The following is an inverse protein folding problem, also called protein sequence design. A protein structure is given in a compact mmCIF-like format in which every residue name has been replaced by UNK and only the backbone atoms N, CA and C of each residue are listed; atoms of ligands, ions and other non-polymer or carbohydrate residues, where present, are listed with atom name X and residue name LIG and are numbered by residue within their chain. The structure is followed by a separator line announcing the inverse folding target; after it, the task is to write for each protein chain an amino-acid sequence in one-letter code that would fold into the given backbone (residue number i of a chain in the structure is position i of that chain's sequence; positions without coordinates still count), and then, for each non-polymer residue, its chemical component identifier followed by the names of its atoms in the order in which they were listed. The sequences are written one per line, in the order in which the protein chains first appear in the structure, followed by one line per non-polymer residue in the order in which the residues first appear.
data_IF_879806124293
#
_entry.id   IF_879806124293
#
_cell.length_a   1.000
_cell.length_b   1.000
_cell.length_c   1.000
_cell.angle_alpha   90.00
_cell.angle_beta   90.00
_cell.angle_gamma   90.00
#
_symmetry.space_group_name_H-M   'P 1'
#
loop_
_entity.id
_entity.type
_entity.pdbx_description
1 polymer ?
#
# COMPACT_ATOMS: atom_id res chain seq x y z
N UNK A 1 -49.61 16.50 34.55
CA UNK A 1 -50.50 15.02 34.30
C UNK A 1 -49.99 14.58 33.20
N UNK A 2 -50.51 15.53 32.04
CA UNK A 2 -50.45 14.95 30.59
C UNK A 2 -49.05 14.67 29.98
N UNK A 3 -48.03 15.51 30.48
CA UNK A 3 -46.84 15.13 29.89
C UNK A 3 -46.51 13.76 30.11
N UNK A 4 -46.72 13.19 31.17
CA UNK A 4 -45.81 11.51 31.53
C UNK A 4 -46.69 10.36 30.37
N UNK A 5 -47.53 10.92 30.22
CA UNK A 5 -48.27 10.29 29.30
C UNK A 5 -48.31 10.10 27.43
N UNK A 6 -47.47 11.33 26.94
CA UNK A 6 -47.30 11.89 25.79
C UNK A 6 -45.68 10.99 25.76
N UNK A 7 -44.75 11.20 26.99
CA UNK A 7 -43.43 10.87 26.99
C UNK A 7 -43.45 9.02 27.04
N UNK A 8 -44.58 8.59 27.46
CA UNK A 8 -44.71 7.07 27.39
C UNK A 8 -45.18 6.82 25.59
N UNK A 9 -45.62 7.29 25.62
CA UNK A 9 -45.85 7.03 23.49
C UNK A 9 -44.70 7.01 22.90
N UNK A 10 -43.61 7.63 23.03
CA UNK A 10 -42.72 8.35 22.51
C UNK A 10 -41.86 6.93 22.41
N UNK A 11 -41.68 6.30 23.32
CA UNK A 11 -41.17 5.06 23.79
C UNK A 11 -42.03 3.48 23.11
N UNK A 12 -41.51 3.91 21.97
CA UNK A 12 -41.55 2.85 21.21
C UNK A 12 -42.41 1.72 20.90
N UNK A 13 -43.93 2.93 20.71
CA UNK A 13 -45.38 2.21 20.90
C UNK A 13 -45.93 2.42 19.45
N UNK A 14 -45.15 3.41 18.21
CA UNK A 14 -46.34 3.37 17.14
C UNK A 14 -46.07 1.73 16.51
N UNK A 15 -47.94 2.18 16.79
CA UNK A 15 -48.04 0.15 16.23
C UNK A 15 -48.66 0.26 14.23
N UNK A 16 -48.12 1.57 13.86
CA UNK A 16 -47.86 1.62 12.18
C UNK A 16 -46.43 2.55 12.22
N UNK A 17 -45.89 2.12 11.29
CA UNK A 17 -45.02 3.30 10.59
C UNK A 17 -44.74 3.68 9.45
N UNK A 18 -44.48 4.90 9.14
CA UNK A 18 -44.46 5.51 7.10
C UNK A 18 -43.51 4.94 6.56
N UNK A 19 -44.00 4.95 5.48
CA UNK A 19 -42.96 3.93 4.36
C UNK A 19 -42.23 5.25 4.21
N UNK A 20 -40.66 5.68 4.21
CA UNK A 20 -39.97 6.35 3.55
C UNK A 20 -40.37 7.11 2.00
N UNK A 21 -40.80 6.18 1.31
CA UNK A 21 -40.91 6.55 -0.42
C UNK A 21 -41.91 6.43 -0.41
N UNK A 22 -43.46 5.96 -0.11
CA UNK A 22 -44.34 6.24 -0.77
C UNK A 22 -45.56 6.11 0.34
N UNK A 23 -44.77 6.96 1.58
CA UNK A 23 -45.94 7.65 2.92
C UNK A 23 -46.71 6.87 3.49
N UNK A 24 -47.41 5.96 2.81
CA UNK A 24 -48.59 4.92 3.54
C UNK A 24 -48.32 4.53 5.14
N UNK A 25 -48.77 4.56 5.90
CA UNK A 25 -48.78 3.51 7.18
C UNK A 25 -48.29 2.04 6.96
N UNK A 26 -47.56 1.37 7.92
CA UNK A 26 -47.94 -0.29 7.70
C UNK A 26 -47.74 -0.20 9.43
N UNK A 27 -48.28 -1.44 9.69
CA UNK A 27 -48.04 -2.37 11.23
C UNK A 27 -47.34 -3.28 10.84
N UNK A 28 -46.88 -2.98 12.19
CA UNK A 28 -45.45 -4.41 12.22
C UNK A 28 -46.09 -5.86 12.32
N UNK A 29 -45.86 -6.19 11.44
CA UNK A 29 -46.24 -7.72 10.90
C UNK A 29 -45.57 -8.76 11.41
N UNK A 30 -44.30 -8.64 12.11
CA UNK A 30 -43.49 -9.59 12.89
C UNK A 30 -42.26 -9.07 14.38
N UNK A 31 -41.71 -9.72 14.79
CA UNK A 31 -40.60 -9.57 15.39
C UNK A 31 -39.40 -8.76 15.22
N UNK A 32 -38.99 -8.30 14.38
CA UNK A 32 -37.99 -7.99 13.25
C UNK A 32 -37.85 -6.00 13.39
N UNK A 33 -36.85 -5.61 13.16
CA UNK A 33 -36.96 -4.11 13.08
C UNK A 33 -36.94 -3.94 11.54
N UNK A 34 -36.19 -4.75 10.70
CA UNK A 34 -36.60 -5.10 9.15
C UNK A 34 -38.03 -4.81 8.82
N UNK A 35 -38.70 -4.32 7.67
CA UNK A 35 -39.40 -3.96 7.16
C UNK A 35 -39.30 -3.66 5.65
N UNK A 36 -40.57 -4.23 4.95
CA UNK A 36 -40.32 -3.91 3.34
C UNK A 36 -42.09 -3.64 3.18
N UNK A 37 -42.12 -2.57 2.63
CA UNK A 37 -43.67 -2.08 2.01
C UNK A 37 -44.24 -2.94 0.83
N UNK A 38 -45.22 -3.22 1.15
CA UNK A 38 -46.18 -4.40 0.17
C UNK A 38 -46.56 -3.13 -1.09
N UNK A 39 -46.21 -1.61 -0.97
CA UNK A 39 -46.32 -0.86 -1.99
C UNK A 39 -45.54 -0.68 -3.47
N UNK A 40 -44.57 -0.21 -2.64
CA UNK A 40 -43.39 -0.09 -3.47
C UNK A 40 -42.40 -0.72 -2.73
N UNK A 41 -42.30 -1.95 -2.07
CA UNK A 41 -40.96 -2.72 -2.19
C UNK A 41 -39.89 -2.19 -1.22
N UNK A 42 -40.12 -0.88 -0.42
CA UNK A 42 -39.02 0.11 0.23
C UNK A 42 -38.44 -0.93 1.12
N UNK A 43 -37.48 -1.26 0.93
CA UNK A 43 -36.48 -1.55 2.41
C UNK A 43 -36.78 -0.40 3.62
N UNK A 44 -36.78 -0.93 5.10
CA UNK A 44 -37.02 0.56 5.96
C UNK A 44 -36.86 -0.08 7.41
N UNK A 45 -36.32 0.68 8.15
CA UNK A 45 -36.45 0.46 9.33
C UNK A 45 -37.80 1.10 10.20
N UNK A 46 -38.31 -0.31 11.17
CA UNK A 46 -39.76 -0.01 11.67
C UNK A 46 -39.50 1.02 13.15
N UNK A 47 -38.86 1.07 13.75
CA UNK A 47 -38.09 1.60 14.82
C UNK A 47 -38.29 3.25 14.34
N UNK A 48 -36.61 3.29 13.29
CA UNK A 48 -36.93 4.97 12.92
C UNK A 48 -37.12 5.23 11.60
N UNK A 49 -38.38 4.32 10.95
CA UNK A 49 -38.69 4.95 10.01
C UNK A 49 -38.04 5.33 8.41
N UNK A 50 -36.65 4.99 8.83
CA UNK A 50 -35.59 5.55 7.40
C UNK A 50 -35.47 4.55 6.82
N UNK A 51 -35.05 4.75 5.22
CA UNK A 51 -35.17 3.77 4.50
C UNK A 51 -33.36 3.45 4.39
N UNK A 52 -33.41 1.88 4.47
CA UNK A 52 -32.07 0.96 4.81
C UNK A 52 -31.80 0.66 3.29
N UNK A 53 -30.94 1.88 3.18
CA UNK A 53 -29.87 1.65 1.71
C UNK A 53 -28.73 1.26 2.25
N UNK A 54 -28.81 -0.01 1.41
CA UNK A 54 -27.09 -1.00 1.55
C UNK A 54 -26.04 -0.14 0.71
N UNK A 55 -25.39 0.76 0.82
CA UNK A 55 -24.16 1.59 0.79
C UNK A 55 -23.49 1.37 1.58
N UNK A 56 -21.78 0.44 0.48
CA UNK A 56 -21.46 -0.08 1.44
C UNK A 56 -20.00 0.74 2.18
N UNK A 57 -20.05 2.45 1.63
CA UNK A 57 -19.48 3.27 2.69
C UNK A 57 -20.34 4.10 3.95
N UNK A 58 -22.04 4.13 3.92
CA UNK A 58 -22.49 4.66 4.78
C UNK A 58 -22.96 3.83 6.08
N UNK A 59 -22.54 2.33 6.32
CA UNK A 59 -23.00 1.51 7.08
C UNK A 59 -24.03 1.10 6.61
N UNK A 60 -24.52 -0.02 7.21
CA UNK A 60 -25.83 -0.97 7.53
C UNK A 60 -26.65 -0.09 8.14
N UNK A 61 -27.76 -0.01 7.94
CA UNK A 61 -28.40 0.97 9.02
C UNK A 61 -28.29 -0.14 10.59
N UNK A 62 -27.76 -1.48 11.07
CA UNK A 62 -27.52 -1.79 11.93
C UNK A 62 -25.98 -1.44 12.89
N UNK A 63 -25.46 -0.64 12.06
CA UNK A 63 -24.22 -0.30 12.72
C UNK A 63 -24.10 0.99 13.86
N UNK A 64 -23.47 0.65 14.84
CA UNK A 64 -23.77 1.70 15.70
C UNK A 64 -22.73 2.92 15.54
N UNK A 65 -22.50 2.96 14.40
CA UNK A 65 -20.91 4.20 14.42
C UNK A 65 -21.38 4.40 12.97
N UNK A 66 -22.60 4.47 12.20
CA UNK A 66 -22.66 5.20 10.79
C UNK A 66 -23.50 6.58 11.32
N UNK A 67 -22.97 7.37 10.61
CA UNK A 67 -23.51 8.74 10.28
C UNK A 67 -24.86 8.44 9.99
N UNK A 68 -25.42 7.62 9.48
CA UNK A 68 -26.75 7.17 8.92
C UNK A 68 -27.64 6.53 10.09
N UNK A 69 -27.36 6.56 11.28
CA UNK A 69 -27.95 5.67 12.36
C UNK A 69 -29.01 5.35 12.61
N UNK A 70 -29.87 4.49 12.93
CA UNK A 70 -30.73 4.08 13.97
C UNK A 70 -31.05 5.03 14.99
N UNK A 71 -31.88 5.71 15.17
CA UNK A 71 -32.01 6.38 16.68
C UNK A 71 -32.13 5.35 17.61
N UNK A 72 -33.07 4.29 17.28
CA UNK A 72 -33.12 3.29 18.72
C UNK A 72 -31.70 2.23 18.64
N UNK A 73 -30.60 2.47 18.28
CA UNK A 73 -29.94 1.66 18.49
C UNK A 73 -28.58 1.84 19.83
N UNK A 74 -28.77 3.26 19.72
CA UNK A 74 -27.43 3.43 20.71
C UNK A 74 -28.08 5.13 21.38
N UNK A 75 -28.23 4.59 22.98
CA UNK A 75 -28.75 5.39 23.89
C UNK A 75 -29.75 6.28 23.40
N UNK A 76 -30.86 5.72 23.40
CA UNK A 76 -32.27 6.30 22.80
C UNK A 76 -32.85 7.78 23.55
N UNK A 77 -32.42 7.06 24.69
CA UNK A 77 -33.07 8.20 25.75
C UNK A 77 -32.07 9.42 26.03
N UNK A 78 -30.94 9.07 26.00
CA UNK A 78 -29.54 10.24 25.96
C UNK A 78 -29.29 11.05 24.75
N UNK A 79 -29.72 12.25 24.51
CA UNK A 79 -29.84 12.73 22.59
C UNK A 79 -28.31 13.75 22.54
N UNK A 80 -27.83 13.65 24.04
CA UNK A 80 -26.47 14.50 24.04
C UNK A 80 -25.51 13.55 23.84
N UNK A 81 -25.51 12.14 24.53
CA UNK A 81 -24.29 11.57 24.76
C UNK A 81 -24.44 10.92 23.14
N UNK A 82 -25.36 10.60 22.33
CA UNK A 82 -25.52 10.21 21.31
C UNK A 82 -24.96 11.10 20.11
N UNK A 83 -24.91 12.76 19.87
CA UNK A 83 -24.35 13.39 19.09
C UNK A 83 -23.34 14.17 19.21
N UNK A 84 -22.54 13.99 20.96
CA UNK A 84 -21.48 13.85 20.82
C UNK A 84 -20.45 12.71 20.71
N UNK A 85 -20.98 11.53 20.77
CA UNK A 85 -20.09 10.30 19.75
C UNK A 85 -20.05 10.18 18.72
N UNK A 86 -21.35 10.63 17.98
CA UNK A 86 -21.40 11.23 16.68
C UNK A 86 -20.36 12.45 15.99
N UNK A 87 -20.20 13.14 16.53
CA UNK A 87 -19.69 14.56 16.61
C UNK A 87 -17.53 13.87 16.47
N UNK A 88 -17.89 13.32 17.48
CA UNK A 88 -16.27 12.75 17.85
C UNK A 88 -15.80 11.59 16.64
N UNK A 89 -16.14 10.64 16.31
CA UNK A 89 -16.68 9.40 15.49
C UNK A 89 -16.12 10.38 14.00
N UNK A 90 -17.13 11.35 13.45
CA UNK A 90 -16.95 12.14 12.22
C UNK A 90 -15.54 12.73 12.35
N UNK A 91 -15.59 13.87 13.69
CA UNK A 91 -14.47 14.52 13.83
C UNK A 91 -12.85 14.03 13.40
N UNK A 92 -12.87 12.52 13.89
CA UNK A 92 -11.57 11.33 14.43
C UNK A 92 -11.26 10.70 12.60
N UNK A 93 -12.72 10.51 12.31
CA UNK A 93 -12.55 10.02 10.61
C UNK A 93 -12.05 10.97 9.86
N UNK A 94 -12.51 12.25 10.26
CA UNK A 94 -11.78 13.26 8.86
C UNK A 94 -10.61 14.06 8.98
N UNK A 95 -10.00 13.48 10.38
CA UNK A 95 -8.35 13.57 10.93
C UNK A 95 -7.61 12.75 10.47
N UNK A 96 -8.30 11.33 10.42
CA UNK A 96 -6.85 10.77 9.82
C UNK A 96 -6.78 10.46 8.89
N UNK A 97 -7.32 11.06 7.49
CA UNK A 97 -7.58 11.34 6.05
C UNK A 97 -5.98 12.00 6.11
N UNK A 98 -6.10 13.82 6.75
CA UNK A 98 -4.92 14.68 6.30
C UNK A 98 -3.71 14.12 7.14
N UNK A 99 -3.87 13.80 8.98
CA UNK A 99 -2.92 12.86 9.31
C UNK A 99 -1.72 12.05 8.37
N UNK A 100 -2.62 11.10 8.18
CA UNK A 100 -2.01 9.82 7.19
C UNK A 100 -1.46 10.07 5.89
N UNK A 101 -1.94 11.22 5.09
CA UNK A 101 -1.36 12.10 4.10
C UNK A 101 -0.16 12.39 4.41
N UNK A 102 -0.31 13.23 5.47
CA UNK A 102 1.15 14.02 5.84
C UNK A 102 2.35 13.09 6.48
N UNK A 103 1.97 11.95 7.06
CA UNK A 103 2.69 11.15 7.81
C UNK A 103 3.16 10.36 6.34
N UNK A 104 2.52 9.79 5.16
CA UNK A 104 3.10 9.10 4.05
C UNK A 104 4.21 9.98 3.10
N UNK A 105 4.01 10.94 3.39
CA UNK A 105 4.83 12.44 2.12
C UNK A 105 6.08 12.43 3.57
N UNK A 106 5.87 12.86 4.63
CA UNK A 106 6.90 13.01 5.60
C UNK A 106 8.09 11.52 4.92
N UNK A 107 7.23 10.35 5.46
CA UNK A 107 8.23 8.55 4.83
C UNK A 107 8.61 8.67 3.24
N UNK A 108 8.32 9.54 2.39
CA UNK A 108 8.58 9.67 1.36
C UNK A 108 10.05 10.57 0.97
N UNK A 109 9.64 11.63 1.78
CA UNK A 109 10.51 12.61 1.92
C UNK A 109 12.11 12.40 2.84
N UNK A 110 11.68 11.46 3.50
CA UNK A 110 12.92 10.98 4.27
C UNK A 110 13.63 9.68 3.26
N UNK A 111 12.78 9.07 2.95
CA UNK A 111 12.79 7.44 2.25
C UNK A 111 13.87 7.94 0.65
N UNK A 112 13.58 9.49 -0.13
CA UNK A 112 14.33 10.06 -0.91
C UNK A 112 15.17 10.64 -0.63
N UNK A 113 15.69 11.55 0.41
CA UNK A 113 17.07 12.26 0.70
C UNK A 113 18.06 10.82 0.93
N UNK A 114 17.90 9.79 1.95
CA UNK A 114 19.02 9.05 2.08
C UNK A 114 18.63 7.82 1.39
N UNK A 115 17.62 7.52 0.42
CA UNK A 115 17.37 6.37 -0.12
C UNK A 115 18.32 6.47 -1.62
N UNK A 116 18.10 7.50 -1.98
CA UNK A 116 18.55 7.43 -3.66
C UNK A 116 19.87 7.93 -3.62
N UNK A 117 20.82 8.44 -2.99
CA UNK A 117 22.22 9.10 -2.53
C UNK A 117 22.72 8.18 -2.39
N UNK A 118 22.57 7.06 -1.25
CA UNK A 118 23.33 5.83 -0.93
C UNK A 118 22.83 4.93 -1.79
N UNK A 119 21.98 4.23 -2.23
CA UNK A 119 21.78 3.50 -3.75
C UNK A 119 22.57 4.02 -4.81
N UNK A 120 22.36 5.43 -5.11
CA UNK A 120 23.82 5.59 -6.46
C UNK A 120 24.95 5.40 -5.95
N UNK A 121 25.49 6.16 -4.87
CA UNK A 121 26.63 5.79 -4.44
C UNK A 121 27.64 4.40 -4.21
N UNK A 122 26.35 3.61 -4.27
CA UNK A 122 26.58 2.10 -3.74
C UNK A 122 26.94 1.20 -5.23
N UNK A 123 25.67 1.82 -6.48
CA UNK A 123 26.20 1.61 -7.58
C UNK A 123 26.88 2.08 -8.44
N UNK A 124 27.27 3.02 -8.62
CA UNK A 124 28.96 4.22 -8.69
C UNK A 124 29.96 3.40 -8.20
N UNK A 125 29.99 2.92 -7.01
CA UNK A 125 31.12 2.39 -6.50
C UNK A 125 31.06 0.96 -7.15
N UNK A 126 30.35 0.53 -7.29
CA UNK A 126 30.30 -1.29 -7.89
C UNK A 126 30.83 -0.84 -9.00
N UNK A 127 30.34 -0.27 -9.95
CA UNK A 127 30.67 0.19 -11.28
C UNK A 127 31.93 0.46 -11.49
N UNK A 128 32.88 1.36 -10.93
CA UNK A 128 34.03 1.82 -10.72
C UNK A 128 35.18 0.86 -10.35
N UNK A 129 34.21 -0.24 -9.18
CA UNK A 129 35.07 -0.77 -8.63
C UNK A 129 35.35 -2.74 -10.29
N UNK A 130 34.16 -2.96 -10.64
CA UNK A 130 34.05 -3.26 -11.73
C UNK A 130 35.40 -2.77 -12.79
N UNK A 131 35.18 -1.71 -13.19
CA UNK A 131 36.40 -0.97 -14.62
C UNK A 131 37.60 -1.66 -13.93
N UNK A 132 37.71 -1.22 -12.70
CA UNK A 132 39.05 -1.31 -11.95
C UNK A 132 39.63 -2.49 -11.99
N UNK A 133 38.82 -3.86 -11.69
CA UNK A 133 38.94 -5.06 -12.04
C UNK A 133 39.48 -5.20 -13.64
N UNK A 134 38.55 -4.86 -14.96
CA UNK A 134 38.63 -5.33 -16.01
C UNK A 134 40.11 -4.40 -16.59
N UNK A 135 40.40 -3.58 -16.13
CA UNK A 135 41.58 -2.58 -16.33
C UNK A 135 42.52 -3.38 -15.89
N UNK A 136 42.80 -3.88 -14.51
CA UNK A 136 43.58 -4.83 -14.20
C UNK A 136 44.33 -6.23 -14.56
N UNK A 137 42.85 -6.94 -14.94
CA UNK A 137 42.93 -8.35 -16.32
C UNK A 137 43.38 -7.59 -17.74
N UNK A 138 43.26 -6.15 -18.18
CA UNK A 138 43.51 -6.20 -19.46
C UNK A 138 45.62 -5.87 -19.07
N UNK A 139 45.82 -5.36 -17.96
CA UNK A 139 46.90 -5.17 -17.54
C UNK A 139 47.79 -6.35 -17.86
N UNK A 140 47.08 -7.22 -17.00
CA UNK A 140 47.78 -8.95 -16.82
C UNK A 140 47.88 -9.70 -18.20
N UNK A 141 47.03 -9.29 -18.86
CA UNK A 141 46.87 -9.88 -20.34
C UNK A 141 47.42 -9.44 -21.46
N UNK A 142 48.10 -8.33 -21.57
CA UNK A 142 48.62 -7.10 -22.31
C UNK A 142 50.57 -7.43 -21.21
N UNK A 143 50.76 -8.07 -20.11
CA UNK A 143 51.88 -8.00 -19.99
C UNK A 143 52.22 -9.77 -20.00
N UNK A 144 51.45 -10.54 -19.77
CA UNK A 144 51.39 -11.91 -20.43
C UNK A 144 51.79 -12.58 -21.80
N UNK A 145 51.20 -11.52 -22.59
CA UNK A 145 51.74 -11.42 -24.48
C UNK A 145 53.28 -11.32 -24.58
N UNK A 146 53.29 -9.64 -23.88
CA UNK A 146 54.46 -9.14 -23.75
C UNK A 146 55.65 -10.22 -23.35
N UNK A 147 55.26 -10.93 -22.58
CA UNK A 147 56.64 -12.21 -22.04
C UNK A 147 57.01 -12.79 -22.55
N UNK A 148 55.39 -13.80 -23.42
CA UNK A 148 55.48 -15.03 -24.36
C UNK A 148 56.06 -14.31 -25.75
N UNK A 149 56.10 -13.46 -26.26
CA UNK A 149 56.85 -12.19 -27.33
C UNK A 149 58.62 -12.38 -26.93
N UNK A 150 58.74 -11.80 -25.86
CA UNK A 150 60.34 -11.79 -25.46
C UNK A 150 60.86 -13.51 -25.91
N UNK A 151 59.91 -14.31 -24.86
CA UNK A 151 60.95 -15.94 -24.82
C UNK A 151 60.81 -16.10 -26.11
N UNK A 152 59.90 -16.18 -26.94
CA UNK A 152 59.27 -16.92 -28.67
C UNK A 152 61.27 -16.11 -29.28
N UNK A 153 60.82 -15.00 -28.62
CA UNK A 153 62.14 -13.86 -29.77
C UNK A 153 63.44 -14.31 -29.13
N UNK A 154 63.73 -14.82 -27.62
CA UNK A 154 65.29 -15.05 -27.60
C UNK A 154 65.18 -16.57 -28.03
N UNK A 155 64.27 -17.74 -28.34
CA UNK A 155 64.25 -18.93 -28.71
C UNK A 155 64.41 -19.03 -30.28
N UNK A 156 64.29 -18.11 -31.08
CA UNK A 156 64.16 -17.78 -32.03
C UNK A 156 65.71 -17.62 -32.87
N UNK A 157 66.12 -16.47 -31.28
CA UNK A 157 67.69 -16.07 -31.89
C UNK A 157 68.95 -17.79 -30.91
N UNK A 158 68.48 -17.61 -30.21
CA UNK A 158 69.21 -19.15 -30.01
C UNK A 158 69.08 -20.48 -31.10
N UNK A 159 68.06 -20.39 -31.57
CA UNK A 159 67.78 -21.50 -32.92
C UNK A 159 68.99 -21.26 -34.24
N UNK A 160 68.73 -19.49 -34.45
CA UNK A 160 69.75 -19.32 -35.36
C UNK A 160 70.85 -19.22 -34.96
N UNK A 161 71.15 -19.18 -33.95
CA UNK A 161 72.55 -19.37 -33.57
C UNK A 161 73.39 -20.42 -33.44
N UNK A 162 72.62 -21.90 -32.88
CA UNK A 162 72.57 -22.78 -33.23
C UNK A 162 72.52 -23.29 -34.71
N UNK A 163 72.43 -22.96 -35.24
CA UNK A 163 72.32 -23.43 -36.78
C UNK A 163 73.38 -22.80 -37.52
N UNK A 164 73.92 -21.89 -37.10
CA UNK A 164 75.39 -21.14 -37.28
C UNK A 164 76.30 -22.12 -36.88
N UNK A 165 76.30 -22.09 -35.54
CA UNK A 165 77.51 -22.86 -35.05
C UNK A 165 77.69 -24.38 -35.41
N UNK A 166 76.79 -24.94 -35.89
CA UNK A 166 76.73 -26.11 -36.58
C UNK A 166 77.12 -26.22 -37.86
N UNK A 167 76.91 -24.87 -39.05
CA UNK A 167 77.44 -24.61 -40.31
C UNK A 167 78.80 -24.55 -40.00
N UNK A 168 79.40 -23.84 -39.11
CA UNK A 168 80.46 -23.35 -39.12
C UNK A 168 81.40 -24.79 -38.29
N UNK A 169 80.82 -25.59 -37.69
CA UNK A 169 81.84 -26.81 -37.00
C UNK A 169 81.84 -27.81 -38.63
N UNK A 170 80.55 -27.98 -39.02
CA UNK A 170 80.86 -28.81 -40.39
C UNK A 170 81.70 -28.64 -41.51
N UNK A 171 81.77 -27.30 -41.74
CA UNK A 171 82.71 -26.58 -42.48
C UNK A 171 84.18 -26.73 -42.21
N UNK A 172 84.73 -27.17 -40.74
CA UNK A 172 85.81 -27.46 -40.16
C UNK A 172 86.46 -28.35 -39.98
N UNK A 173 85.28 -29.34 -40.29
CA UNK A 173 85.57 -30.94 -40.30
C UNK A 173 86.04 -31.67 -42.70
N UNK A 174 85.84 -30.45 -43.19
CA UNK A 174 86.14 -30.95 -44.62
C UNK A 174 87.72 -30.11 -44.76
#
# INVERSE_FOLDING_TARGET
MFQLWAEKLDKNQHYAQKCPNCKIYISRNGGGSHMICTKCQCNFCYNCGKRRFGIKFLGLHESRFSPFECKYNFYPDKPLVRHTVHGLVAGAASLAIPIAAVGAVALLAVGTTIGAPTHGTYRLFKHIRSKRQQQRHQKYHIETISNQWNINHDNDQNIEYNVLEKSVKASLIT
#
